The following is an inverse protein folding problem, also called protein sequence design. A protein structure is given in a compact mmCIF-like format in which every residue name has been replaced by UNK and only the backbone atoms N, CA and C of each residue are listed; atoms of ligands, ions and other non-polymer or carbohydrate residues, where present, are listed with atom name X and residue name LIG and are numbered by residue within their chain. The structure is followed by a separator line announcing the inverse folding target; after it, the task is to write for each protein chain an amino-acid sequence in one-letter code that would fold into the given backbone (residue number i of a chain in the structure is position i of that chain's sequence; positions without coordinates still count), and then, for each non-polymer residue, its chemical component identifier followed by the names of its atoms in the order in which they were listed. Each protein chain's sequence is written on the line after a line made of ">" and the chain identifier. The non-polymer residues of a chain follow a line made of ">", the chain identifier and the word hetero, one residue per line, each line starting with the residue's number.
data_IF_560900434142
#
_entry.id   IF_560900434142
#
_cell.length_a   1.000
_cell.length_b   1.000
_cell.length_c   1.000
_cell.angle_alpha   90.00
_cell.angle_beta   90.00
_cell.angle_gamma   90.00
#
_symmetry.space_group_name_H-M   'P 1'
#
loop_
_entity.id
_entity.type
_entity.pdbx_description
1 polymer ?
#
# COMPACT_ATOMS: atom_id res chain seq x y z
N UNK A 1 11.36 -25.29 -7.45
CA UNK A 1 11.31 -24.18 -7.22
C UNK A 1 10.49 -23.82 -7.38
N UNK A 2 9.15 -23.25 -6.82
CA UNK A 2 7.96 -22.43 -7.01
C UNK A 2 8.01 -21.05 -8.02
N UNK A 3 7.11 -20.53 -8.75
CA UNK A 3 7.22 -19.16 -9.56
C UNK A 3 5.76 -19.12 -10.06
N UNK A 4 5.22 -17.63 -10.54
CA UNK A 4 4.26 -17.34 -10.71
C UNK A 4 4.20 -16.07 -11.49
N UNK A 5 3.89 -16.12 -12.37
CA UNK A 5 3.34 -15.24 -13.42
C UNK A 5 1.33 -15.29 -14.03
N UNK A 6 0.81 -14.78 -13.82
CA UNK A 6 -0.81 -14.61 -13.88
C UNK A 6 -0.74 -13.97 -14.81
N UNK A 7 -0.69 -12.92 -15.42
CA UNK A 7 -0.56 -12.18 -16.83
C UNK A 7 0.59 -12.20 -17.54
N UNK A 8 0.52 -11.39 -18.45
CA UNK A 8 2.07 -11.48 -20.04
C UNK A 8 2.42 -10.40 -19.10
N UNK A 9 1.71 -9.16 -18.67
CA UNK A 9 2.69 -7.43 -18.26
C UNK A 9 2.83 -7.75 -16.63
N UNK A 10 2.97 -8.52 -15.84
CA UNK A 10 3.50 -9.38 -14.87
C UNK A 10 4.81 -10.11 -14.53
N UNK A 11 5.74 -9.32 -14.50
CA UNK A 11 6.76 -10.10 -14.11
C UNK A 11 6.74 -11.06 -13.27
N UNK A 12 7.87 -12.32 -14.17
CA UNK A 12 8.00 -13.79 -13.41
C UNK A 12 8.94 -13.39 -11.90
N UNK A 13 7.81 -14.24 -11.01
CA UNK A 13 8.67 -13.72 -9.53
C UNK A 13 8.86 -15.55 -9.09
N UNK A 14 10.07 -15.77 -8.48
CA UNK A 14 10.31 -17.12 -8.19
C UNK A 14 10.65 -17.13 -6.54
N UNK A 15 10.30 -18.52 -5.93
CA UNK A 15 10.68 -18.59 -4.62
C UNK A 15 12.14 -18.88 -4.61
N UNK A 16 12.52 -17.49 -4.53
CA UNK A 16 14.35 -17.65 -4.34
C UNK A 16 14.37 -16.22 -2.91
N UNK A 17 15.65 -16.48 -2.37
CA UNK A 17 15.90 -14.86 -1.71
C UNK A 17 15.69 -13.74 -2.49
N UNK A 18 15.30 -12.99 -1.46
CA UNK A 18 14.69 -11.71 -2.32
C UNK A 18 16.30 -10.82 -2.35
N UNK A 19 16.04 -10.27 -3.39
CA UNK A 19 17.25 -9.73 -4.10
C UNK A 19 16.98 -7.91 -4.25
N UNK A 20 18.38 -7.42 -4.10
CA UNK A 20 18.71 -5.99 -4.31
C UNK A 20 17.73 -5.61 -5.34
N UNK A 21 17.08 -4.07 -5.00
CA UNK A 21 16.53 -3.16 -4.18
C UNK A 21 16.26 -3.96 -3.21
N UNK A 22 15.41 -4.53 -3.25
CA UNK A 22 14.54 -5.12 -1.83
C UNK A 22 15.75 -6.26 -0.95
N UNK A 23 14.70 -6.33 -0.03
CA UNK A 23 13.59 -5.53 0.83
C UNK A 23 13.93 -4.01 1.01
N UNK A 24 13.10 -2.93 0.75
CA UNK A 24 12.80 -1.93 1.35
C UNK A 24 11.45 -1.52 2.08
N UNK A 25 12.86 -1.03 3.37
CA UNK A 25 12.24 -1.34 4.56
C UNK A 25 11.55 0.49 4.89
N UNK A 26 10.04 0.67 5.32
CA UNK A 26 9.94 2.06 5.40
C UNK A 26 9.77 2.11 7.23
N UNK A 27 10.03 3.08 7.91
CA UNK A 27 9.96 2.87 9.16
C UNK A 27 8.28 3.55 9.91
N UNK A 28 8.42 2.88 11.27
CA UNK A 28 6.44 3.54 11.51
C UNK A 28 6.12 5.07 10.90
N UNK A 29 5.33 5.54 10.53
CA UNK A 29 4.72 6.62 9.77
C UNK A 29 3.32 6.38 9.60
N UNK A 30 2.43 7.76 10.30
CA UNK A 30 1.03 8.17 10.19
C UNK A 30 0.29 7.61 9.07
N UNK A 31 -0.72 7.14 9.07
CA UNK A 31 -1.18 7.02 7.99
C UNK A 31 -2.38 8.17 7.67
N UNK A 32 -1.96 8.42 6.10
CA UNK A 32 -2.70 9.94 5.80
C UNK A 32 -3.91 9.51 4.98
N UNK A 33 -4.83 10.71 5.25
CA UNK A 33 -6.11 10.88 4.65
C UNK A 33 -5.72 11.04 3.19
N UNK A 34 -6.01 10.19 2.43
CA UNK A 34 -6.55 10.62 0.67
C UNK A 34 -7.31 11.27 0.28
N UNK A 35 -7.29 11.84 -0.94
CA UNK A 35 -7.90 12.87 -1.55
C UNK A 35 -9.24 12.30 -1.64
N UNK A 36 -9.91 11.47 -1.81
CA UNK A 36 -11.28 11.09 -1.45
C UNK A 36 -11.47 10.31 -3.18
N UNK A 37 -10.49 10.04 -3.78
CA UNK A 37 -10.83 9.19 -4.95
C UNK A 37 -11.26 7.59 -5.21
N UNK A 38 -12.34 7.41 -5.08
CA UNK A 38 -13.13 5.91 -5.73
C UNK A 38 -12.41 4.66 -5.19
N UNK A 39 -11.09 4.79 -4.57
CA UNK A 39 -10.74 3.42 -4.21
C UNK A 39 -12.17 2.89 -3.09
N UNK A 40 -12.17 3.17 -1.85
CA UNK A 40 -13.03 3.26 -0.96
C UNK A 40 -14.74 2.44 -1.73
N UNK A 41 -14.96 2.86 -2.76
CA UNK A 41 -16.29 2.23 -3.70
C UNK A 41 -15.93 1.06 -4.54
N UNK A 42 -14.19 1.06 -4.47
CA UNK A 42 -14.39 0.10 -5.11
C UNK A 42 -14.03 -0.97 -4.11
N UNK A 43 -13.90 -1.11 -2.72
CA UNK A 43 -14.02 -1.97 -1.89
C UNK A 43 -12.18 -2.40 -1.53
N UNK A 44 -11.42 -1.52 -1.96
CA UNK A 44 -9.91 -1.78 -2.44
C UNK A 44 -9.66 -0.51 -0.69
N UNK A 45 -9.75 -0.45 -0.02
CA UNK A 45 -8.84 0.61 0.54
C UNK A 45 -7.46 0.89 0.65
N UNK A 46 -7.39 1.79 0.36
CA UNK A 46 -5.72 1.91 0.24
C UNK A 46 -5.07 2.70 1.54
N UNK A 47 -4.29 2.89 2.00
CA UNK A 47 -3.46 3.59 3.18
C UNK A 47 -2.34 4.40 2.21
N UNK A 48 -2.19 5.72 2.43
CA UNK A 48 -1.73 6.76 1.99
C UNK A 48 -0.81 7.16 2.66
N UNK A 49 0.63 6.51 2.70
CA UNK A 49 2.03 6.50 3.24
C UNK A 49 3.01 7.12 2.34
N UNK A 50 3.47 8.49 3.06
CA UNK A 50 4.25 9.39 2.38
C UNK A 50 5.76 8.46 2.20
N UNK A 51 6.58 8.95 1.12
CA UNK A 51 7.67 8.91 0.95
C UNK A 51 8.86 9.56 1.37
N UNK A 52 9.46 8.76 2.46
CA UNK A 52 10.58 10.03 3.17
C UNK A 52 11.60 10.63 1.57
N UNK A 53 12.18 11.62 1.77
CA UNK A 53 12.49 12.61 0.94
C UNK A 53 13.82 11.80 0.75
N UNK A 54 14.65 11.15 1.64
CA UNK A 54 16.21 10.20 1.60
C UNK A 54 15.94 9.37 0.91
N UNK A 55 14.55 8.62 0.73
CA UNK A 55 14.29 7.48 0.04
C UNK A 55 14.36 7.53 -1.38
N UNK A 56 15.83 7.26 -1.66
CA UNK A 56 16.33 7.50 -3.16
C UNK A 56 15.58 6.22 -4.33
N UNK A 57 15.26 5.44 -3.44
CA UNK A 57 14.46 3.71 -4.08
C UNK A 57 13.33 4.18 -4.80
N UNK A 58 12.13 4.64 -3.82
CA UNK A 58 11.22 5.29 -3.89
C UNK A 58 11.06 6.11 -4.83
N UNK A 59 11.87 7.22 -4.84
CA UNK A 59 11.53 8.92 -5.07
C UNK A 59 12.06 8.78 -6.66
N UNK A 60 13.22 7.72 -6.74
CA UNK A 60 13.62 7.84 -8.29
C UNK A 60 14.08 6.67 -9.21
N UNK A 61 14.41 5.33 -7.95
CA UNK A 61 15.09 4.27 -9.05
C UNK A 61 14.01 3.35 -8.87
N UNK A 62 13.19 3.30 -8.30
CA UNK A 62 11.99 2.19 -8.52
C UNK A 62 10.83 2.49 -9.69
N UNK A 63 10.70 1.77 -10.34
CA UNK A 63 9.17 2.56 -11.99
C UNK A 63 7.90 1.93 -10.59
N UNK A 64 6.92 3.18 -11.73
CA UNK A 64 5.49 2.70 -11.31
C UNK A 64 4.64 1.42 -11.53
N UNK A 65 4.42 1.24 -10.71
CA UNK A 65 3.63 0.22 -10.39
C UNK A 65 2.95 -0.50 -9.30
N UNK A 66 2.58 -1.96 -9.47
CA UNK A 66 2.25 -2.77 -8.22
C UNK A 66 3.55 -3.48 -8.04
N UNK A 67 3.38 -3.29 -6.38
CA UNK A 67 4.15 -4.15 -5.50
C UNK A 67 3.76 -4.93 -4.62
N UNK A 68 4.67 -5.88 -3.94
CA UNK A 68 4.10 -6.90 -3.12
C UNK A 68 5.20 -6.57 -2.00
N UNK A 69 4.61 -6.67 -0.54
CA UNK A 69 5.05 -6.71 0.54
C UNK A 69 4.57 -7.39 2.13
N UNK A 70 4.83 -6.84 2.94
CA UNK A 70 4.13 -6.82 4.26
C UNK A 70 4.31 -5.67 4.99
N UNK A 71 3.29 -5.49 6.28
CA UNK A 71 3.08 -4.05 6.68
C UNK A 71 3.09 -4.70 8.31
N UNK A 72 3.36 -3.47 9.24
CA UNK A 72 2.28 -4.13 10.41
C UNK A 72 1.72 -2.40 11.31
N UNK A 73 0.93 -2.80 11.47
CA UNK A 73 0.12 -1.83 11.96
C UNK A 73 0.43 -1.21 13.64
N UNK A 74 0.29 -0.37 13.95
CA UNK A 74 0.23 0.45 15.74
C UNK A 74 -1.18 1.64 15.87
N UNK A 75 -1.51 1.45 16.98
CA UNK A 75 -2.42 2.76 17.26
C UNK A 75 -1.09 3.75 17.27
N UNK A 76 -1.97 5.13 17.21
CA UNK A 76 -0.52 6.52 17.28
C UNK A 76 -0.38 6.17 18.72
N UNK A 77 1.14 6.47 18.80
CA UNK A 77 1.77 6.36 20.52
C UNK A 77 1.26 7.92 20.52
N UNK A 78 1.61 8.88 20.15
CA UNK A 78 1.32 10.03 20.57
C UNK A 78 0.39 11.01 21.12
N UNK A 79 -0.96 10.42 20.26
CA UNK A 79 -2.28 11.12 20.27
C UNK A 79 -3.16 10.30 19.99
N UNK A 80 -4.35 9.66 20.57
CA UNK A 80 -5.78 8.60 20.47
C UNK A 80 -6.53 9.58 20.20
N UNK A 81 -6.79 11.22 20.56
CA UNK A 81 -7.52 11.64 20.53
C UNK A 81 -8.49 11.76 18.90
N UNK A 82 -9.32 11.17 18.75
CA UNK A 82 -10.26 11.09 17.29
C UNK A 82 -10.63 12.69 17.09
N UNK A 83 -10.24 12.78 15.87
CA UNK A 83 -10.20 14.35 14.76
C UNK A 83 -11.46 13.89 14.05
N UNK A 84 -11.85 15.20 13.33
CA UNK A 84 -12.68 15.15 12.03
C UNK A 84 -11.31 15.87 11.04
N UNK A 85 -11.05 15.46 9.86
CA UNK A 85 -10.75 16.26 8.65
C UNK A 85 -11.55 15.94 7.23
N UNK A 86 -11.16 16.92 6.76
CA UNK A 86 -12.04 17.20 5.63
C UNK A 86 -11.31 16.84 4.39
N UNK A 87 -12.02 16.37 3.57
CA UNK A 87 -11.36 15.87 2.30
C UNK A 87 -11.45 16.80 1.30
N UNK A 88 -9.95 16.98 0.80
CA UNK A 88 -9.52 17.68 -0.36
C UNK A 88 -10.71 18.48 -1.55
N UNK A 89 -11.24 17.39 -2.05
CA UNK A 89 -11.54 17.17 -2.83
C UNK A 89 -13.54 16.81 -2.93
N UNK A 90 -13.76 15.80 -1.95
CA UNK A 90 -15.28 15.91 -1.60
C UNK A 90 -16.09 16.37 -1.05
N UNK A 91 -14.95 17.73 0.31
CA UNK A 91 -15.51 18.11 1.25
C UNK A 91 -16.14 17.38 2.43
N UNK A 92 -16.53 16.08 2.01
CA UNK A 92 -16.82 15.44 3.01
C UNK A 92 -15.64 15.25 4.35
N UNK A 93 -16.34 14.80 5.17
CA UNK A 93 -15.68 14.95 6.71
C UNK A 93 -15.27 13.51 7.08
N UNK A 94 -14.00 12.80 7.69
CA UNK A 94 -13.78 11.72 7.79
C UNK A 94 -13.02 11.63 9.24
N UNK A 95 -13.42 10.52 9.76
CA UNK A 95 -13.08 10.37 11.00
C UNK A 95 -11.73 10.01 11.56
N UNK A 96 -10.29 10.42 12.05
CA UNK A 96 -9.26 10.33 12.03
C UNK A 96 -8.95 9.26 13.37
N UNK A 97 -8.90 8.13 13.36
CA UNK A 97 -9.36 7.07 15.10
C UNK A 97 -8.18 6.94 15.36
N UNK A 98 -6.78 7.20 14.88
CA UNK A 98 -5.87 7.19 15.26
C UNK A 98 -5.81 5.34 15.58
N UNK A 99 -6.21 4.78 15.09
CA UNK A 99 -6.22 3.14 15.07
C UNK A 99 -6.31 2.73 16.15
N UNK A 100 -7.70 3.06 16.83
CA UNK A 100 -7.98 3.14 18.24
C UNK A 100 -8.94 1.44 18.54
N UNK A 101 -8.95 1.11 17.51
CA UNK A 101 -9.74 -0.39 16.67
C UNK A 101 -8.77 -0.76 16.80
N UNK A 102 -7.80 -0.85 16.09
CA UNK A 102 -6.76 -2.15 15.93
C UNK A 102 -6.29 -3.37 16.70
N UNK A 103 -6.55 -3.14 17.96
CA UNK A 103 -6.25 -4.47 18.60
C UNK A 103 -7.40 -5.05 18.81
N UNK A 104 -8.91 -4.78 18.52
CA UNK A 104 -10.11 -5.42 18.40
C UNK A 104 -9.93 -6.32 17.16
N UNK A 105 -9.26 -5.83 16.12
CA UNK A 105 -9.44 -6.20 14.81
C UNK A 105 -7.93 -7.19 14.44
N UNK A 106 -7.08 -6.62 14.51
CA UNK A 106 -5.62 -7.42 14.60
C UNK A 106 -4.49 -7.33 15.32
N UNK A 107 -3.57 -8.40 15.81
CA UNK A 107 -3.07 -8.40 16.53
C UNK A 107 -1.75 -7.30 15.90
N UNK A 108 -1.29 -6.55 17.35
CA UNK A 108 -0.37 -5.27 16.58
C UNK A 108 0.98 -5.91 16.75
N UNK A 109 1.53 -4.54 15.34
CA UNK A 109 3.01 -4.83 15.30
C UNK A 109 3.27 -6.75 14.61
N UNK A 110 2.21 -6.98 14.55
CA UNK A 110 2.23 -8.25 13.41
C UNK A 110 2.64 -8.12 11.69
N UNK A 111 2.90 -9.21 11.41
CA UNK A 111 3.23 -8.89 9.26
C UNK A 111 2.12 -8.88 9.19
N UNK A 112 1.49 -8.12 8.26
CA UNK A 112 0.26 -8.13 7.10
C UNK A 112 0.53 -8.60 5.81
N UNK A 113 0.01 -9.10 5.12
CA UNK A 113 0.38 -9.02 3.84
C UNK A 113 -0.38 -8.06 3.01
N UNK A 114 0.13 -7.21 1.77
CA UNK A 114 -0.35 -6.11 1.28
C UNK A 114 0.42 -6.43 -0.17
N UNK A 115 -0.53 -5.45 -1.13
CA UNK A 115 -0.11 -4.79 -2.21
C UNK A 115 0.11 -3.53 -2.16
N UNK A 116 0.98 -3.01 -3.00
CA UNK A 116 1.10 -1.93 -2.99
C UNK A 116 1.26 -0.97 -4.27
N UNK A 117 0.73 0.56 -4.67
CA UNK A 117 0.61 0.86 -6.08
C UNK A 117 1.85 2.25 -5.79
N UNK A 118 2.77 2.10 -6.65
CA UNK A 118 3.81 3.58 -6.88
C UNK A 118 3.41 4.44 -7.96
N UNK A 119 3.12 5.54 -7.98
CA UNK A 119 2.68 6.37 -9.15
C UNK A 119 2.63 7.43 -8.82
N UNK A 120 2.37 8.34 -9.88
CA UNK A 120 2.94 9.84 -9.49
C UNK A 120 1.10 10.75 -8.78
N UNK A 121 1.40 11.63 -7.80
CA UNK A 121 0.67 12.49 -7.64
C UNK A 121 0.91 13.79 -8.56
N UNK A 122 -0.65 14.23 -9.21
CA UNK A 122 -0.27 15.82 -10.17
C UNK A 122 -0.65 16.63 -9.05
N UNK A 123 -0.22 17.80 -8.09
CA UNK A 123 -0.65 18.47 -7.62
C UNK A 123 -0.61 19.76 -8.48
N UNK A 124 -2.11 20.68 -8.69
CA UNK A 124 -1.84 21.43 -9.67
C UNK A 124 -1.67 22.80 -9.05
N UNK A 125 -1.03 23.01 -8.42
CA UNK A 125 0.24 24.62 -8.54
C UNK A 125 0.92 24.60 -9.80
N UNK A 126 1.51 25.99 -9.70
CA UNK A 126 2.01 26.50 -11.04
C UNK A 126 3.56 25.70 -11.30
N UNK A 127 3.75 24.85 -11.00
CA UNK A 127 4.86 24.56 -11.48
C UNK A 127 5.19 22.60 -11.72
N UNK A 128 3.75 22.58 -11.77
CA UNK A 128 3.49 20.85 -12.45
C UNK A 128 4.49 19.62 -11.42
N UNK A 129 4.88 20.05 -10.52
CA UNK A 129 5.64 19.08 -9.69
C UNK A 129 4.55 18.42 -9.72
N UNK A 130 5.43 16.40 -9.88
CA UNK A 130 4.84 15.56 -9.66
C UNK A 130 5.65 14.90 -8.43
N UNK A 131 4.97 14.77 -7.52
CA UNK A 131 5.79 13.92 -6.28
C UNK A 131 5.18 12.33 -6.39
N UNK A 132 6.13 11.52 -5.83
CA UNK A 132 5.43 10.20 -6.26
C UNK A 132 4.93 9.29 -4.82
N UNK A 133 3.75 8.87 -5.18
CA UNK A 133 2.72 8.51 -4.45
C UNK A 133 2.99 6.95 -3.67
N UNK A 134 2.43 6.26 -2.70
CA UNK A 134 2.70 5.06 -2.57
C UNK A 134 1.54 4.92 -1.70
N UNK A 135 0.54 4.27 -2.31
CA UNK A 135 -0.74 3.36 -1.43
C UNK A 135 -0.78 2.10 -1.64
N UNK A 136 -1.42 1.26 0.03
CA UNK A 136 -1.28 0.06 0.17
C UNK A 136 -2.33 -0.22 0.74
N UNK A 137 -2.74 -1.21 0.25
CA UNK A 137 -3.47 -2.21 0.25
C UNK A 137 -3.74 -3.46 0.71
N UNK A 138 -3.81 -3.14 2.50
CA UNK A 138 -3.44 -4.52 3.41
C UNK A 138 -4.74 -6.15 2.95
N UNK A 139 -4.26 -7.24 3.01
CA UNK A 139 -4.79 -8.10 2.44
C UNK A 139 -5.39 -8.81 3.62
N UNK A 140 -6.51 -8.05 4.32
CA UNK A 140 -7.03 -8.26 5.51
C UNK A 140 -7.73 -7.62 5.69
N UNK A 141 -9.23 -7.64 5.67
CA UNK A 141 -10.84 -6.91 6.22
C UNK A 141 -10.62 -5.99 7.39
N UNK A 142 -10.93 -4.61 7.47
CA UNK A 142 -11.22 -4.14 8.97
C UNK A 142 -12.41 -3.83 8.48
N UNK A 143 -13.08 -3.96 10.07
CA UNK A 143 -14.65 -3.32 9.77
C UNK A 143 -14.37 -1.61 10.09
N UNK A 144 -13.56 -1.07 11.17
CA UNK A 144 -13.49 0.34 11.17
C UNK A 144 -12.17 0.78 10.51
N UNK A 145 -12.04 2.18 9.50
CA UNK A 145 -11.15 2.81 9.06
C UNK A 145 -9.76 3.43 10.34
N UNK A 146 -8.74 3.25 9.55
CA UNK A 146 -7.30 2.96 10.97
C UNK A 146 -6.94 4.48 10.35
N UNK A 147 -7.65 5.38 9.64
CA UNK A 147 -6.50 6.97 9.57
C UNK A 147 -6.42 7.34 10.98
N UNK A 148 -4.67 7.89 10.12
CA UNK A 148 -3.86 8.42 11.64
C UNK A 148 -3.27 7.30 12.49
N UNK A 149 -3.67 6.20 12.36
CA UNK A 149 -2.65 5.00 13.02
C UNK A 149 -0.96 5.36 12.28
N UNK A 150 -0.14 4.62 12.97
CA UNK A 150 1.03 4.19 12.58
C UNK A 150 1.40 3.02 11.29
N UNK A 151 1.92 2.88 10.49
CA UNK A 151 2.73 1.76 9.65
C UNK A 151 3.72 1.67 9.58
N UNK A 152 4.29 0.65 9.36
CA UNK A 152 5.97 0.24 9.13
C UNK A 152 5.50 -0.59 8.08
N UNK A 153 6.26 -0.21 6.83
CA UNK A 153 6.27 -1.03 5.54
C UNK A 153 7.31 -1.87 5.41
N UNK A 154 7.54 -3.12 4.73
CA UNK A 154 8.21 -4.25 3.84
C UNK A 154 8.38 -4.52 2.30
N UNK A 155 8.84 -3.44 1.80
CA UNK A 155 8.67 -3.99 0.21
C UNK A 155 9.25 -5.37 -0.11
N UNK A 156 9.23 -6.40 -0.50
CA UNK A 156 9.49 -7.37 -1.27
C UNK A 156 9.76 -7.51 -2.71
N UNK A 157 8.97 -6.61 -3.33
CA UNK A 157 8.98 -7.28 -4.97
C UNK A 157 8.16 -6.53 -6.04
N UNK A 158 8.21 -6.79 -7.00
CA UNK A 158 7.49 -5.96 -8.37
C UNK A 158 7.05 -7.08 -8.58
N UNK A 159 5.28 -6.67 -8.84
CA UNK A 159 4.01 -7.68 -9.76
C UNK A 159 4.55 -7.17 -11.29
N UNK A 160 4.00 -5.87 -11.21
CA UNK A 160 3.34 -5.29 -12.78
C UNK A 160 3.71 -4.02 -13.07
N UNK A 161 3.81 -3.22 -14.17
CA UNK A 161 3.78 -2.19 -14.47
C UNK A 161 2.18 -1.36 -14.42
N UNK A 162 2.42 -0.14 -14.32
CA UNK A 162 1.00 0.16 -14.24
C UNK A 162 0.04 0.48 -15.75
N UNK A 163 -0.77 -0.49 -15.84
CA UNK A 163 -1.55 -0.60 -17.02
C UNK A 163 -3.09 0.06 -17.20
N UNK A 164 -3.54 0.64 -18.47
CA UNK A 164 -4.69 0.97 -18.79
C UNK A 164 -6.00 -0.09 -18.52
N UNK A 165 -6.43 0.07 -18.03
CA UNK A 165 -7.93 -1.09 -18.28
C UNK A 165 -8.85 -0.17 -18.94
N UNK A 166 -9.87 -1.02 -19.62
CA UNK A 166 -10.70 -0.71 -20.33
C UNK A 166 -11.65 0.34 -19.93
N UNK A 167 -12.20 -0.94 -18.65
CA UNK A 167 -13.36 -0.52 -17.55
C UNK A 167 -13.48 -0.95 -16.47
N UNK A 168 -14.60 -0.22 -15.70
CA UNK A 168 -14.29 -0.67 -14.41
C UNK A 168 -14.02 -2.08 -14.05
N UNK A 169 -14.57 -3.04 -14.53
CA UNK A 169 -14.56 -4.90 -14.32
C UNK A 169 -13.20 -5.03 -14.49
N UNK A 170 -12.46 -4.41 -15.63
CA UNK A 170 -11.00 -5.18 -15.64
C UNK A 170 -10.06 -4.69 -14.79
N UNK A 171 -10.66 -3.18 -13.95
CA UNK A 171 -9.35 -2.49 -12.94
C UNK A 171 -9.62 -3.61 -11.85
N UNK A 172 -10.96 -3.75 -11.50
CA UNK A 172 -11.27 -5.02 -10.18
C UNK A 172 -10.38 -6.17 -10.29
N UNK A 173 -10.24 -6.71 -11.66
CA UNK A 173 -10.10 -7.96 -11.87
C UNK A 173 -8.59 -8.30 -11.98
N UNK A 174 -7.94 -7.09 -12.43
CA UNK A 174 -6.60 -6.35 -12.42
C UNK A 174 -5.73 -6.55 -11.00
N UNK A 175 -6.43 -5.45 -10.16
CA UNK A 175 -6.60 -5.62 -8.34
C UNK A 175 -6.40 -6.73 -7.95
N UNK A 176 -7.67 -7.76 -7.96
CA UNK A 176 -8.14 -8.99 -7.91
C UNK A 176 -6.82 -10.03 -8.04
N UNK A 177 -6.22 -9.86 -9.24
CA UNK A 177 -5.25 -10.83 -9.39
C UNK A 177 -3.68 -10.68 -9.01
N UNK A 178 -3.88 -8.82 -8.53
CA UNK A 178 -2.49 -8.41 -7.74
C UNK A 178 -2.30 -9.45 -6.15
N UNK A 179 -4.02 -8.73 -5.56
CA UNK A 179 -3.90 -9.40 -4.37
C UNK A 179 -3.73 -11.31 -4.29
N UNK A 180 -4.15 -11.83 -5.15
CA UNK A 180 -3.86 -13.31 -5.36
C UNK A 180 -2.31 -13.72 -5.17
N UNK A 181 -1.43 -12.53 -6.44
CA UNK A 181 -0.39 -13.15 -6.27
C UNK A 181 0.74 -12.75 -5.37
N UNK A 182 0.14 -11.47 -4.49
CA UNK A 182 0.91 -11.34 -3.20
C UNK A 182 0.67 -12.04 -1.73
N UNK A 183 -0.81 -12.68 -2.06
CA UNK A 183 -1.08 -13.98 -1.19
C UNK A 183 -0.09 -15.02 -1.16
N UNK A 184 -0.24 -15.55 -2.66
CA UNK A 184 0.69 -16.59 -3.01
C UNK A 184 2.15 -16.98 -2.73
N UNK A 185 2.77 -15.79 -2.98
CA UNK A 185 3.92 -15.45 -2.69
C UNK A 185 4.82 -15.02 -1.62
N UNK A 186 3.73 -14.82 -0.75
CA UNK A 186 3.71 -14.38 0.43
C UNK A 186 4.10 -15.62 1.62
N UNK A 187 3.58 -16.60 0.84
CA UNK A 187 4.08 -18.24 1.65
C UNK A 187 5.13 -18.69 1.56
N UNK A 188 6.04 -18.45 0.29
CA UNK A 188 6.72 -19.22 0.28
C UNK A 188 7.69 -19.45 1.26
N UNK A 189 8.80 -20.24 1.16
CA UNK A 189 9.79 -19.90 2.14
C UNK A 189 11.25 -19.17 2.04
N UNK A 190 11.14 -18.80 1.11
CA UNK A 190 11.72 -17.03 0.65
C UNK A 190 11.37 -15.59 1.11
N UNK A 191 10.72 -15.50 1.43
CA UNK A 191 9.52 -14.33 1.73
C UNK A 191 9.09 -14.49 3.54
N UNK A 192 8.93 -15.84 3.81
CA UNK A 192 8.79 -15.66 5.60
C UNK A 192 9.68 -15.34 6.50
N UNK A 193 11.36 -15.19 6.22
CA UNK A 193 12.32 -15.27 7.04
C UNK A 193 12.38 -13.96 6.74
N UNK A 194 11.93 -12.46 6.41
CA UNK A 194 12.22 -11.04 6.06
C UNK A 194 12.20 -10.06 7.30
#
# INVERSE_FOLDING_TARGET
>A
MKSIQKRSCDVLIEDKPVQPPYPINLPYQEINVGFGRGSSDLNCPTANIDIPKDNDDLNKNLPTGVYFGVCKLRPNSHNLEKTKQKRVLSNNEVEVNKGIHLKDECEIDTKLPCVLSIGYNITYDDNQIKSRSLEVHILKDFEHKFYGAEMQLTILGYIRPEIKFNSLDELMEGIEIDKQVASEVLTWQSFQNI
#
